data_IF_264537998291
#
_entry.id   IF_264537998291
#
_cell.length_a   1.000
_cell.length_b   1.000
_cell.length_c   1.000
_cell.angle_alpha   90.00
_cell.angle_beta   90.00
_cell.angle_gamma   90.00
#
_symmetry.space_group_name_H-M   'P 1'
#
loop_
_entity.id
_entity.type
_entity.pdbx_description
1 polymer ?
#
# COMPACT_ATOMS: atom_id res chain seq x y z
N UNK A 1 -18.26 -28.31 -17.73
CA UNK A 1 -18.37 -27.78 -16.81
C UNK A 1 -18.29 -28.40 -15.36
N UNK A 2 -17.40 -27.57 -14.71
CA UNK A 2 -17.08 -27.78 -13.45
C UNK A 2 -18.64 -28.02 -12.30
N UNK A 3 -18.77 -28.91 -11.74
CA UNK A 3 -19.64 -29.04 -10.88
C UNK A 3 -19.57 -27.70 -9.63
N UNK A 4 -20.87 -27.30 -9.49
CA UNK A 4 -20.90 -26.35 -8.61
C UNK A 4 -20.27 -27.09 -7.22
N UNK A 5 -19.09 -26.13 -7.16
CA UNK A 5 -18.18 -26.44 -5.16
C UNK A 5 -19.14 -26.51 -4.27
N UNK A 6 -20.15 -27.26 -3.50
CA UNK A 6 -20.77 -27.02 -2.33
C UNK A 6 -19.67 -26.72 -1.18
N UNK A 7 -19.82 -25.44 -0.97
CA UNK A 7 -19.15 -24.74 -0.26
C UNK A 7 -19.81 -25.21 1.58
N UNK A 8 -18.89 -26.04 2.65
CA UNK A 8 -19.39 -26.02 3.79
C UNK A 8 -20.01 -24.63 4.26
N UNK A 9 -21.05 -24.35 4.87
CA UNK A 9 -21.00 -23.00 5.20
C UNK A 9 -20.97 -22.77 7.24
N UNK A 10 -20.24 -24.07 7.47
CA UNK A 10 -19.08 -23.80 8.97
C UNK A 10 -18.49 -24.08 8.71
N UNK A 11 -17.08 -24.20 7.57
CA UNK A 11 -16.13 -24.04 7.41
C UNK A 11 -15.52 -23.25 6.05
N UNK A 12 -15.28 -21.94 6.95
CA UNK A 12 -14.56 -20.74 6.04
C UNK A 12 -14.16 -21.73 5.05
N UNK A 13 -14.19 -21.16 3.43
CA UNK A 13 -13.40 -21.86 2.22
C UNK A 13 -12.18 -21.65 2.80
N UNK A 14 -10.88 -22.44 2.55
CA UNK A 14 -9.69 -22.32 2.67
C UNK A 14 -9.33 -21.11 2.52
N UNK A 15 -8.96 -20.35 3.84
CA UNK A 15 -9.51 -19.04 4.08
C UNK A 15 -8.36 -18.28 3.09
N UNK A 16 -8.36 -17.72 1.71
CA UNK A 16 -8.26 -16.78 1.08
C UNK A 16 -7.71 -15.36 1.95
N UNK A 17 -5.78 -15.52 2.21
CA UNK A 17 -5.17 -15.05 3.31
C UNK A 17 -5.82 -13.54 2.98
N UNK A 18 -6.27 -13.22 1.86
CA UNK A 18 -6.95 -11.80 1.15
C UNK A 18 -7.99 -11.90 2.18
N UNK A 19 -9.16 -12.61 2.46
CA UNK A 19 -9.90 -12.67 3.32
C UNK A 19 -9.73 -11.78 4.33
N UNK A 20 -9.07 -12.23 4.99
CA UNK A 20 -8.66 -11.65 6.39
C UNK A 20 -7.67 -10.95 6.42
N UNK A 21 -7.23 -9.61 5.07
CA UNK A 21 -6.76 -8.65 4.68
C UNK A 21 -7.55 -7.79 5.29
N UNK A 22 -7.59 -6.59 6.00
CA UNK A 22 -8.56 -5.72 6.52
C UNK A 22 -7.81 -5.01 4.74
N UNK A 23 -9.35 -4.88 4.27
CA UNK A 23 -9.10 -3.48 2.97
C UNK A 23 -9.45 -2.82 3.45
N UNK A 24 -8.61 -1.70 3.05
CA UNK A 24 -8.66 -0.30 2.85
C UNK A 24 -10.11 0.33 2.62
N UNK A 25 -10.35 1.34 3.53
CA UNK A 25 -11.79 2.00 2.86
C UNK A 25 -12.12 2.28 1.86
N UNK A 26 -13.09 2.31 1.74
CA UNK A 26 -13.78 2.72 0.00
C UNK A 26 -13.74 4.08 0.21
N UNK A 27 -13.46 5.07 -1.01
CA UNK A 27 -13.37 6.43 -0.88
C UNK A 27 -14.44 7.02 0.22
N UNK A 28 -15.73 6.67 0.17
CA UNK A 28 -16.67 7.15 0.78
C UNK A 28 -16.38 7.44 2.12
N UNK A 29 -15.97 6.02 3.09
CA UNK A 29 -15.77 6.08 4.20
C UNK A 29 -14.71 6.57 4.61
N UNK A 30 -13.72 6.55 3.88
CA UNK A 30 -12.46 7.40 4.24
C UNK A 30 -12.74 8.88 4.08
N UNK A 31 -13.63 9.49 3.22
CA UNK A 31 -13.74 10.85 3.21
C UNK A 31 -14.85 10.85 4.43
N UNK A 32 -15.91 10.23 5.00
CA UNK A 32 -16.54 10.68 5.86
C UNK A 32 -15.49 10.39 7.14
N UNK A 33 -15.03 9.37 7.51
CA UNK A 33 -13.78 9.62 8.41
C UNK A 33 -12.46 10.90 8.55
N UNK A 34 -12.35 11.16 7.31
CA UNK A 34 -11.38 12.63 7.33
C UNK A 34 -12.38 13.58 7.82
N UNK A 35 -13.51 14.13 7.19
CA UNK A 35 -14.58 15.14 7.59
C UNK A 35 -14.74 14.84 8.77
N UNK A 36 -15.42 13.46 9.90
CA UNK A 36 -15.80 13.58 11.47
C UNK A 36 -14.08 13.73 11.99
N UNK A 37 -12.60 13.31 11.82
CA UNK A 37 -11.71 13.56 12.37
C UNK A 37 -11.46 14.93 12.48
N UNK A 38 -11.50 15.39 11.48
CA UNK A 38 -11.29 16.67 11.09
C UNK A 38 -12.29 18.19 11.90
N UNK A 39 -13.55 17.90 11.92
CA UNK A 39 -14.16 18.08 12.70
C UNK A 39 -14.19 18.09 14.49
N UNK A 40 -14.05 16.85 14.51
CA UNK A 40 -13.93 16.14 16.13
C UNK A 40 -12.34 17.63 16.49
N UNK A 41 -11.15 17.27 15.81
CA UNK A 41 -10.13 18.23 15.59
C UNK A 41 -10.50 20.04 16.17
N UNK A 42 -11.42 20.63 14.97
CA UNK A 42 -11.93 21.88 15.13
C UNK A 42 -12.91 22.14 16.31
N UNK A 43 -13.70 21.58 16.27
CA UNK A 43 -14.45 21.80 17.96
C UNK A 43 -13.80 21.44 19.06
N UNK A 44 -13.00 20.00 19.61
CA UNK A 44 -12.38 19.88 20.67
C UNK A 44 -10.96 21.00 20.48
N UNK A 45 -10.19 20.69 19.87
CA UNK A 45 -9.00 21.48 19.59
C UNK A 45 -8.93 22.68 19.24
N UNK A 46 -9.99 23.48 19.32
CA UNK A 46 -9.94 24.77 19.13
C UNK A 46 -10.62 25.57 19.36
N UNK A 47 -11.67 25.40 20.24
CA UNK A 47 -13.24 26.25 21.22
C UNK A 47 -12.45 27.02 21.96
N UNK A 48 -11.53 26.76 22.11
CA UNK A 48 -11.39 27.86 23.44
C UNK A 48 -9.78 28.97 23.41
N UNK A 49 -9.56 28.84 21.50
CA UNK A 49 -8.33 29.58 21.43
C UNK A 49 -8.80 30.99 20.62
N UNK A 50 -7.63 32.25 21.29
CA UNK A 50 -8.08 33.19 20.10
C UNK A 50 -7.26 33.16 18.99
N UNK A 51 -7.98 33.25 17.78
CA UNK A 51 -7.52 32.41 16.55
C UNK A 51 -7.67 34.28 16.20
N UNK A 52 -7.33 34.87 15.15
CA UNK A 52 -7.06 36.50 14.37
C UNK A 52 -8.73 36.67 14.72
N UNK A 53 -10.41 35.90 14.90
CA UNK A 53 -11.12 36.44 14.71
C UNK A 53 -11.81 36.28 16.43
N UNK A 54 -13.04 37.15 16.48
CA UNK A 54 -13.06 37.67 17.92
C UNK A 54 -14.21 36.67 18.16
N UNK A 55 -15.27 36.38 16.93
CA UNK A 55 -16.33 35.47 16.84
C UNK A 55 -16.07 33.66 17.01
N UNK A 56 -16.79 32.94 18.00
CA UNK A 56 -16.30 31.44 17.70
C UNK A 56 -16.57 30.90 16.51
N UNK A 57 -17.89 31.09 16.08
CA UNK A 57 -18.19 30.79 14.52
C UNK A 57 -16.80 31.00 13.55
N UNK A 58 -16.05 31.74 13.47
CA UNK A 58 -15.46 32.22 12.41
C UNK A 58 -14.15 31.42 12.99
N UNK A 59 -13.66 31.55 14.34
CA UNK A 59 -12.87 30.60 14.71
C UNK A 59 -12.50 29.21 14.26
N UNK A 60 -13.89 28.60 14.44
CA UNK A 60 -14.23 27.17 13.69
C UNK A 60 -14.53 27.36 12.11
N UNK A 61 -14.47 28.09 11.72
CA UNK A 61 -14.44 27.85 10.01
C UNK A 61 -13.55 28.30 9.44
N UNK A 62 -12.57 29.14 10.30
CA UNK A 62 -11.07 29.23 9.71
C UNK A 62 -10.23 27.86 10.11
N UNK A 63 -10.71 27.52 11.24
CA UNK A 63 -9.93 26.33 11.72
C UNK A 63 -10.09 25.02 11.04
N UNK A 64 -11.47 24.81 10.84
CA UNK A 64 -11.59 23.57 9.52
C UNK A 64 -11.24 23.77 8.34
N UNK A 65 -11.12 24.92 7.96
CA UNK A 65 -10.54 25.32 6.46
C UNK A 65 -8.99 24.90 6.44
N UNK A 66 -7.91 25.64 7.40
CA UNK A 66 -6.85 25.65 7.67
C UNK A 66 -6.53 24.23 7.72
N UNK A 67 -7.32 23.08 8.33
CA UNK A 67 -6.70 21.95 8.29
C UNK A 67 -7.62 20.79 7.68
N UNK A 68 -8.75 20.99 6.80
CA UNK A 68 -9.19 20.35 6.17
C UNK A 68 -8.63 20.58 5.06
N UNK A 69 -8.75 21.75 4.23
CA UNK A 69 -8.22 22.40 3.13
C UNK A 69 -6.76 22.09 2.25
N UNK A 70 -5.73 22.30 2.87
CA UNK A 70 -4.66 21.79 2.62
C UNK A 70 -4.02 20.24 2.16
N UNK A 71 -4.27 19.01 3.32
CA UNK A 71 -4.59 17.65 3.12
C UNK A 71 -5.40 17.50 2.14
N UNK A 72 -6.88 17.90 1.87
CA UNK A 72 -7.35 17.40 0.44
C UNK A 72 -6.82 18.02 -0.77
N UNK A 73 -6.56 19.11 -1.10
CA UNK A 73 -5.68 19.63 -2.21
C UNK A 73 -4.32 18.89 -2.19
N UNK A 74 -3.44 18.60 -1.56
CA UNK A 74 -2.30 17.78 -1.47
C UNK A 74 -2.96 16.22 -1.54
N UNK A 75 -3.37 15.58 -1.02
CA UNK A 75 -4.55 14.38 -1.43
C UNK A 75 -4.72 14.36 -2.98
N UNK A 76 -5.17 15.32 -3.68
CA UNK A 76 -6.16 15.20 -4.79
C UNK A 76 -5.09 15.66 -5.51
N UNK A 77 -3.77 15.90 -5.50
CA UNK A 77 -2.74 16.36 -6.18
C UNK A 77 -2.00 15.43 -6.08
N UNK A 78 -1.55 14.64 -5.44
CA UNK A 78 -0.88 13.32 -5.34
C UNK A 78 -1.39 12.27 -6.09
N UNK A 79 -2.81 12.08 -5.93
CA UNK A 79 -3.93 10.94 -6.71
C UNK A 79 -3.97 11.50 -8.40
N UNK A 80 -3.74 12.54 -9.03
CA UNK A 80 -3.24 13.08 -9.69
C UNK A 80 -2.00 13.52 -10.78
N UNK A 81 -0.63 13.27 -9.75
CA UNK A 81 0.65 13.21 -10.13
C UNK A 81 0.91 11.68 -9.85
N UNK A 82 0.72 10.85 -9.11
CA UNK A 82 1.05 9.43 -9.36
C UNK A 82 1.54 8.90 -10.42
N UNK A 83 0.86 9.08 -11.52
CA UNK A 83 1.17 8.07 -12.55
C UNK A 83 2.47 8.46 -13.11
N UNK A 84 3.34 9.96 -13.00
CA UNK A 84 4.27 10.46 -13.59
C UNK A 84 5.77 9.57 -13.08
N UNK A 85 5.40 9.08 -12.35
CA UNK A 85 6.22 8.14 -11.78
C UNK A 85 5.95 6.57 -11.16
N UNK A 86 5.52 6.23 -12.32
CA UNK A 86 4.71 5.07 -11.97
C UNK A 86 4.21 4.68 -10.71
N UNK A 87 3.39 5.27 -9.82
CA UNK A 87 3.04 5.46 -8.83
C UNK A 87 1.67 5.09 -9.20
N UNK A 88 0.50 4.61 -7.73
CA UNK A 88 -0.63 4.47 -7.57
C UNK A 88 -0.91 5.13 -5.58
N UNK A 89 -1.59 6.18 -6.35
CA UNK A 89 -2.59 7.36 -4.77
C UNK A 89 -3.77 7.25 -5.27
N UNK A 90 -4.11 6.34 -5.17
CA UNK A 90 -5.63 6.57 -4.87
C UNK A 90 -6.04 7.63 -3.83
N UNK A 91 -6.78 8.53 -3.80
CA UNK A 91 -7.71 9.51 -3.33
C UNK A 91 -7.86 9.27 -1.68
N UNK A 92 -8.39 8.00 -1.70
CA UNK A 92 -8.84 7.39 -0.25
C UNK A 92 -7.65 7.17 0.46
N UNK A 93 -6.05 7.31 0.02
CA UNK A 93 -5.14 7.12 0.77
C UNK A 93 -4.75 8.59 1.59
N UNK A 94 -4.93 9.34 0.83
CA UNK A 94 -4.53 10.98 1.19
C UNK A 94 -6.04 10.84 2.55
N UNK A 95 -6.97 11.40 2.10
CA UNK A 95 -8.16 11.11 3.19
C UNK A 95 -7.57 10.57 4.35
N UNK A 96 -6.89 9.08 4.60
CA UNK A 96 -7.04 8.39 5.40
C UNK A 96 -5.49 9.13 6.12
N UNK A 97 -4.90 9.78 5.35
CA UNK A 97 -3.63 10.18 5.90
C UNK A 97 -4.06 11.47 6.54
N UNK A 98 -4.78 11.88 6.01
CA UNK A 98 -5.67 13.07 6.94
C UNK A 98 -6.41 13.03 7.85
N UNK A 99 -7.08 12.09 7.95
CA UNK A 99 -8.06 11.58 9.23
C UNK A 99 -6.70 10.89 10.55
N UNK A 100 -5.80 10.32 9.96
CA UNK A 100 -4.97 10.15 11.19
C UNK A 100 -4.08 11.22 11.41
N UNK A 101 -3.93 12.27 10.53
CA UNK A 101 -2.81 13.40 10.88
C UNK A 101 -4.06 14.32 11.83
N UNK A 102 -5.16 14.50 11.69
CA UNK A 102 -6.22 14.97 12.50
C UNK A 102 -6.49 14.26 14.03
N UNK A 103 -6.39 13.24 13.85
CA UNK A 103 -6.62 12.61 15.52
C UNK A 103 -4.91 12.76 15.97
N UNK A 104 -4.11 12.35 15.48
CA UNK A 104 -2.72 12.97 15.86
C UNK A 104 -2.59 14.17 16.32
N UNK A 105 -3.18 15.37 15.13
CA UNK A 105 -3.13 16.81 16.18
C UNK A 105 -4.25 16.99 16.83
N UNK A 106 -4.91 16.53 17.15
CA UNK A 106 -6.43 16.36 18.43
C UNK A 106 -5.53 15.71 19.62
N UNK A 107 -5.02 14.40 19.56
CA UNK A 107 -3.92 14.24 20.62
C UNK A 107 -3.08 14.91 20.92
N UNK A 108 -2.26 15.53 20.26
CA UNK A 108 -1.38 16.04 20.43
C UNK A 108 -1.61 17.90 21.14
N UNK A 109 -2.56 18.18 20.82
CA UNK A 109 -3.60 18.94 21.56
C UNK A 109 -3.94 19.45 23.08
N UNK A 110 -4.84 17.95 22.99
CA UNK A 110 -4.73 17.76 24.32
C UNK A 110 -4.31 17.30 25.67
N UNK A 111 -2.91 16.73 24.91
CA UNK A 111 -1.77 16.62 25.92
C UNK A 111 -0.79 17.60 25.94
N UNK A 112 -0.93 18.53 24.71
CA UNK A 112 0.12 19.75 25.10
C UNK A 112 -0.68 20.82 26.03
N UNK A 113 -2.08 20.45 26.30
CA UNK A 113 -2.82 21.56 27.21
C UNK A 113 -2.52 21.00 29.09
N UNK A 114 -2.16 19.37 29.38
CA UNK A 114 -2.24 18.98 30.49
C UNK A 114 -0.82 18.59 30.30
N UNK A 115 0.04 17.88 29.51
CA UNK A 115 1.75 17.71 29.95
C UNK A 115 2.93 18.27 29.62
N UNK A 116 2.92 18.86 28.13
CA UNK A 116 4.18 18.98 27.58
C UNK A 116 4.22 20.71 27.55
N UNK A 117 3.31 21.31 26.65
CA UNK A 117 3.78 23.20 26.96
C UNK A 117 2.10 23.99 26.96
N UNK A 118 1.51 23.64 25.83
CA UNK A 118 0.43 24.67 26.15
C UNK A 118 -0.50 23.56 24.65
N UNK A 119 -1.99 24.24 24.73
CA UNK A 119 -2.83 23.50 24.21
C UNK A 119 -2.08 24.20 22.55
N UNK A 120 -1.82 25.60 22.17
CA UNK A 120 -0.96 25.67 21.11
C UNK A 120 -0.22 25.02 20.52
N UNK A 121 0.71 25.57 21.31
CA UNK A 121 2.61 24.43 21.13
C UNK A 121 1.90 23.22 20.97
N UNK A 122 0.89 22.24 21.49
CA UNK A 122 0.79 20.62 20.81
C UNK A 122 0.00 20.94 19.79
N UNK A 123 -0.51 21.57 19.42
CA UNK A 123 -1.69 21.99 17.57
C UNK A 123 -0.06 21.43 16.78
N UNK A 124 0.66 22.87 17.33
CA UNK A 124 1.56 23.02 16.14
C UNK A 124 1.93 22.30 15.96
N UNK A 125 2.98 21.74 16.97
CA UNK A 125 3.92 20.59 17.27
C UNK A 125 2.73 19.06 16.11
N UNK A 126 1.69 18.97 16.82
CA UNK A 126 0.41 18.03 15.80
C UNK A 126 0.87 18.27 13.85
N UNK A 127 0.50 19.08 14.12
CA UNK A 127 0.51 20.06 12.64
C UNK A 127 1.91 19.86 11.80
N UNK A 128 3.09 20.27 12.17
CA UNK A 128 4.26 20.10 11.81
C UNK A 128 4.91 18.29 11.92
N UNK A 129 4.14 17.69 12.64
CA UNK A 129 4.23 16.05 12.63
C UNK A 129 3.63 15.06 11.76
N UNK A 130 2.69 15.95 11.31
CA UNK A 130 1.86 15.52 10.01
C UNK A 130 2.72 15.27 8.78
N UNK A 131 3.67 16.03 8.55
CA UNK A 131 4.77 16.30 7.28
C UNK A 131 5.42 14.49 7.34
N UNK A 132 5.68 14.20 8.09
CA UNK A 132 6.23 12.56 8.39
C UNK A 132 5.72 11.80 7.97
N UNK A 133 4.05 11.77 8.54
CA UNK A 133 3.02 10.74 8.28
C UNK A 133 2.93 10.90 6.58
N UNK A 134 2.53 12.51 6.05
CA UNK A 134 2.89 12.27 4.73
C UNK A 134 3.45 11.79 4.03
N UNK A 135 4.48 11.90 4.39
CA UNK A 135 6.18 11.53 3.54
C UNK A 135 6.04 10.40 3.50
N UNK A 136 5.58 9.20 4.70
CA UNK A 136 5.62 8.29 5.10
C UNK A 136 4.67 7.20 3.70
N UNK A 137 3.55 7.76 4.31
CA UNK A 137 2.07 7.33 2.73
C UNK A 137 2.72 7.37 1.47
N UNK A 138 3.66 8.58 1.41
CA UNK A 138 3.42 9.23 -0.24
C UNK A 138 4.79 8.06 -0.90
N UNK A 139 5.54 7.13 0.35
CA UNK A 139 6.84 6.19 -0.60
C UNK A 139 6.20 5.19 -0.09
N UNK A 140 5.33 4.41 0.76
CA UNK A 140 4.68 3.12 1.29
C UNK A 140 3.86 2.87 0.18
N UNK A 141 2.61 3.94 -0.22
CA UNK A 141 1.63 3.58 -0.96
C UNK A 141 1.46 3.77 -2.13
N UNK A 142 1.87 5.61 -1.97
CA UNK A 142 2.15 6.05 -3.67
C UNK A 142 3.64 5.82 -4.10
N UNK A 143 4.26 5.09 -4.06
CA UNK A 143 5.55 4.87 -4.71
C UNK A 143 6.53 6.53 -5.02
N UNK A 144 5.85 7.06 -4.37
CA UNK A 144 6.19 8.71 -4.77
C UNK A 144 8.44 8.45 -4.55
N UNK A 145 8.96 8.73 -6.04
CA UNK A 145 10.52 9.17 -5.93
C UNK A 145 11.11 10.27 -4.23
N UNK A 146 11.53 9.33 -3.69
CA UNK A 146 11.99 10.04 -2.47
C UNK A 146 11.98 11.67 -2.42
N UNK A 147 12.71 12.25 -3.48
CA UNK A 147 12.69 14.19 -3.79
C UNK A 147 11.06 15.00 -3.82
N UNK A 148 10.40 13.77 -4.41
CA UNK A 148 8.95 14.30 -4.88
C UNK A 148 8.20 14.15 -3.44
N UNK A 149 8.35 13.06 -2.80
CA UNK A 149 7.89 12.64 -1.62
C UNK A 149 8.00 13.37 -0.62
N UNK A 150 9.26 13.84 0.03
CA UNK A 150 9.55 15.05 0.62
C UNK A 150 8.93 16.35 0.08
N UNK A 151 8.84 17.07 -1.00
CA UNK A 151 8.43 18.47 -1.12
C UNK A 151 7.23 18.22 -1.04
N UNK A 152 6.11 17.11 -1.36
CA UNK A 152 4.48 17.28 -1.18
C UNK A 152 4.37 16.90 0.15
N UNK A 153 5.23 16.25 1.15
CA UNK A 153 4.54 16.09 2.21
C UNK A 153 4.82 17.21 3.10
N UNK A 154 5.49 18.04 3.04
CA UNK A 154 5.50 19.35 3.53
C UNK A 154 4.61 20.54 2.94
N UNK A 155 3.66 20.48 1.87
CA UNK A 155 2.92 21.47 1.50
C UNK A 155 1.75 21.74 2.56
N UNK A 156 1.00 20.51 2.54
CA UNK A 156 -0.20 20.83 3.72
C UNK A 156 0.18 21.11 5.06
N UNK A 157 1.44 20.86 5.85
CA UNK A 157 1.43 20.94 7.37
C UNK A 157 1.52 23.07 7.10
N UNK A 158 2.98 23.03 6.21
CA UNK A 158 2.84 24.20 5.83
C UNK A 158 1.99 25.20 5.96
N UNK A 159 1.06 24.91 4.78
CA UNK A 159 -0.37 26.00 4.67
C UNK A 159 -1.17 25.42 5.92
N UNK A 160 -0.89 24.42 6.41
CA UNK A 160 -1.84 24.60 7.62
C UNK A 160 -1.05 25.77 8.75
N UNK A 161 0.08 25.67 8.85
CA UNK A 161 0.62 26.44 10.05
C UNK A 161 0.74 27.69 9.75
N UNK A 162 0.98 27.95 8.44
CA UNK A 162 0.75 29.35 7.97
C UNK A 162 -0.93 30.00 8.32
N UNK A 163 -1.71 29.33 7.68
CA UNK A 163 -3.18 29.66 8.00
C UNK A 163 -3.47 30.09 9.58
N UNK A 164 -2.92 29.03 10.23
CA UNK A 164 -3.60 29.23 11.30
C UNK A 164 -2.34 30.03 12.37
N UNK A 165 -1.32 30.17 12.49
CA UNK A 165 -0.35 30.88 13.24
C UNK A 165 0.47 32.28 12.54
N UNK A 166 0.38 32.33 11.38
CA UNK A 166 1.03 33.49 10.28
C UNK A 166 1.61 34.82 10.75
N UNK A 167 0.25 35.21 11.08
CA UNK A 167 0.11 36.74 11.65
C UNK A 167 0.19 37.10 13.17
N UNK A 168 -0.11 36.07 13.48
CA UNK A 168 -0.31 36.56 15.45
C UNK A 168 0.58 35.52 16.39
N UNK A 169 1.15 34.58 15.81
CA UNK A 169 2.32 33.89 16.77
C UNK A 169 3.30 33.24 16.07
N UNK A 170 4.54 33.81 15.91
CA UNK A 170 5.75 33.42 15.40
C UNK A 170 6.07 32.11 16.13
N UNK A 171 5.94 32.61 17.67
CA UNK A 171 6.55 31.31 18.75
C UNK A 171 5.81 30.34 18.33
N UNK A 172 4.42 29.87 18.16
CA UNK A 172 4.05 28.76 18.05
C UNK A 172 4.03 28.43 16.27
N UNK A 173 4.49 29.39 15.28
CA UNK A 173 5.17 28.93 13.80
C UNK A 173 6.55 28.15 13.89
N UNK A 174 6.84 29.07 14.76
CA UNK A 174 8.17 28.27 14.98
C UNK A 174 8.40 26.90 15.31
N UNK A 175 7.91 26.48 16.95
CA UNK A 175 7.21 24.82 17.12
C UNK A 175 6.99 24.34 16.36
N UNK A 176 5.92 24.69 15.07
CA UNK A 176 5.66 24.10 13.91
C UNK A 176 5.85 23.71 13.16
N UNK A 177 7.33 24.43 12.58
CA UNK A 177 7.80 24.43 11.40
C UNK A 177 9.58 23.56 11.82
N UNK A 178 9.79 23.47 13.15
CA UNK A 178 10.57 23.02 13.71
C UNK A 178 10.05 21.48 13.91
N UNK A 179 8.99 20.89 14.04
CA UNK A 179 8.19 19.79 14.27
C UNK A 179 8.10 19.47 12.80
N UNK A 180 7.91 20.20 12.13
CA UNK A 180 7.86 19.74 10.43
C UNK A 180 9.02 19.09 9.91
N UNK A 181 9.78 19.67 10.01
CA UNK A 181 11.37 19.58 9.50
C UNK A 181 11.52 18.05 10.29
N UNK A 182 12.01 18.27 11.20
CA UNK A 182 12.10 17.02 12.28
C UNK A 182 11.07 15.56 11.79
N UNK A 183 10.60 15.74 12.13
CA UNK A 183 9.11 13.98 11.56
C UNK A 183 9.33 14.46 10.43
N UNK A 184 9.68 15.24 9.12
CA UNK A 184 9.62 14.60 7.94
C UNK A 184 11.42 13.91 7.80
N UNK A 185 12.32 14.79 7.84
CA UNK A 185 13.42 14.78 7.88
C UNK A 185 13.85 13.28 8.73
N UNK A 186 13.25 13.06 9.82
CA UNK A 186 13.02 11.56 10.49
C UNK A 186 12.73 10.12 9.83
N UNK A 187 11.61 10.73 9.29
CA UNK A 187 10.26 9.32 8.56
C UNK A 187 11.34 9.43 7.01
N UNK A 188 12.22 10.43 6.71
CA UNK A 188 13.06 9.87 5.75
C UNK A 188 14.17 9.64 5.81
N UNK A 189 15.08 9.53 6.94
CA UNK A 189 15.95 8.61 7.93
C UNK A 189 15.18 7.63 7.68
N UNK A 190 13.98 7.18 8.10
CA UNK A 190 13.78 6.16 8.73
C UNK A 190 13.59 5.08 7.48
N UNK A 191 13.08 5.71 6.65
CA UNK A 191 12.44 4.51 4.97
C UNK A 191 14.12 4.54 4.66
N UNK A 192 14.96 5.40 4.98
CA UNK A 192 16.35 5.36 4.58
C UNK A 192 16.76 4.05 4.92
N UNK A 193 16.85 3.95 5.86
CA UNK A 193 17.53 3.18 7.00
C UNK A 193 17.12 1.90 6.60
N UNK A 194 15.59 1.68 6.58
CA UNK A 194 14.95 0.11 6.28
C UNK A 194 15.08 0.00 4.99
N UNK A 195 15.49 0.98 3.94
CA UNK A 195 15.46 0.34 2.34
C UNK A 195 16.29 -0.05 2.01
N UNK A 196 17.84 0.50 2.64
CA UNK A 196 19.20 0.87 1.98
C UNK A 196 19.48 -0.54 2.06
N UNK A 197 19.75 -1.55 3.38
CA UNK A 197 20.07 -2.94 3.12
C UNK A 197 19.37 -3.73 2.00
N UNK A 198 17.89 -3.75 1.83
CA UNK A 198 17.55 -4.11 0.87
C UNK A 198 18.39 -4.22 -0.36
N UNK A 199 18.01 -2.76 -0.90
CA UNK A 199 18.57 -2.49 -1.65
C UNK A 199 20.33 -2.61 -2.31
N UNK A 200 21.02 -2.72 -1.13
CA UNK A 200 22.56 -3.09 -1.21
C UNK A 200 22.36 -5.05 -1.29
N UNK A 201 21.13 -5.77 -1.50
CA UNK A 201 21.23 -7.21 -1.13
C UNK A 201 20.89 -7.41 -2.96
N UNK A 202 19.67 -6.78 -3.16
CA UNK A 202 19.00 -7.09 -4.20
C UNK A 202 18.62 -6.52 -5.14
N UNK A 203 19.96 -5.21 -5.20
CA UNK A 203 19.90 -3.94 -5.99
C UNK A 203 18.33 -3.10 -6.90
N UNK A 204 17.67 -3.06 -5.82
CA UNK A 204 16.03 -2.80 -5.96
C UNK A 204 15.72 -2.31 -4.99
N UNK A 205 14.43 -1.38 -4.90
CA UNK A 205 13.67 -0.96 -3.63
C UNK A 205 12.77 -1.47 -3.06
N UNK A 206 13.05 -2.51 -1.96
CA UNK A 206 11.74 -2.89 -1.14
C UNK A 206 10.68 -2.27 -0.44
N UNK A 207 10.88 -0.89 -0.51
CA UNK A 207 9.51 -0.42 -0.37
C UNK A 207 8.50 -0.29 -2.12
N UNK A 208 9.21 -0.38 -2.94
CA UNK A 208 8.32 -0.29 -4.35
C UNK A 208 7.98 -1.73 -4.59
N UNK A 209 8.49 -2.65 -4.10
CA UNK A 209 7.96 -4.12 -3.93
C UNK A 209 6.66 -3.85 -2.96
N UNK A 210 6.76 -3.52 -1.59
CA UNK A 210 6.09 -3.50 -0.24
C UNK A 210 4.47 -2.93 -1.28
N UNK A 211 4.98 -2.06 -1.98
CA UNK A 211 4.25 -0.75 -2.31
C UNK A 211 3.03 -1.77 -3.41
N UNK A 212 4.08 -2.22 -4.36
CA UNK A 212 3.37 -2.72 -5.47
C UNK A 212 2.17 -4.35 -4.92
N UNK A 213 2.81 -4.89 -3.47
CA UNK A 213 2.10 -5.88 -3.13
C UNK A 213 0.54 -5.24 -2.19
N UNK A 214 1.05 -4.13 -1.77
CA UNK A 214 -0.09 -3.73 -0.97
C UNK A 214 -1.19 -3.15 -2.19
N UNK A 215 -1.03 -2.66 -2.87
CA UNK A 215 -1.78 -2.49 -3.91
C UNK A 215 -2.74 -3.59 -4.79
N UNK A 216 -2.20 -5.08 -4.75
CA UNK A 216 -2.43 -6.27 -5.31
C UNK A 216 -3.61 -6.72 -4.51
N UNK A 217 -3.14 -6.85 -3.34
CA UNK A 217 -4.26 -7.18 -2.30
C UNK A 217 -5.50 -6.07 -2.04
N UNK A 218 -5.18 -4.86 -2.14
CA UNK A 218 -5.99 -3.47 -1.78
C UNK A 218 -6.99 -4.26 -3.23
N UNK A 219 -6.52 -3.79 -4.22
CA UNK A 219 -7.17 -3.85 -5.28
C UNK A 219 -7.57 -5.15 -6.66
N UNK A 220 -6.79 -6.24 -6.42
CA UNK A 220 -6.38 -7.43 -7.04
C UNK A 220 -6.12 -7.12 -8.19
N UNK A 221 -5.34 -5.87 -8.56
CA UNK A 221 -4.36 -5.96 -10.32
C UNK A 221 -2.79 -6.10 -9.88
N UNK A 222 -2.63 -7.58 -10.31
CA UNK A 222 -0.88 -7.66 -10.05
C UNK A 222 -0.21 -6.91 -11.01
N UNK A 223 -0.55 -6.15 -12.40
CA UNK A 223 0.77 -5.71 -12.80
C UNK A 223 1.52 -5.05 -12.27
N UNK A 224 1.50 -3.98 -11.22
CA UNK A 224 2.60 -3.72 -10.69
C UNK A 224 3.29 -4.53 -10.18
N UNK A 225 2.92 -5.49 -9.50
CA UNK A 225 3.34 -6.65 -8.58
C UNK A 225 4.16 -7.51 -8.88
N UNK A 226 3.61 -7.65 -10.25
CA UNK A 226 4.20 -8.74 -11.23
C UNK A 226 5.71 -7.55 -11.82
N UNK A 227 5.45 -6.80 -12.53
CA UNK A 227 6.53 -5.49 -12.93
C UNK A 227 7.81 -5.59 -11.59
N UNK A 228 7.39 -5.48 -10.50
CA UNK A 228 8.54 -5.05 -9.23
C UNK A 228 9.06 -6.99 -9.30
N UNK A 229 8.25 -8.21 -8.96
CA UNK A 229 8.80 -9.15 -9.11
C UNK A 229 9.63 -9.52 -9.97
N UNK A 230 9.69 -9.37 -11.40
CA UNK A 230 10.67 -9.44 -12.52
C UNK A 230 11.83 -8.83 -12.42
N UNK A 231 11.78 -7.59 -11.73
CA UNK A 231 13.01 -7.20 -11.40
C UNK A 231 14.45 -7.79 -10.48
N UNK A 232 13.67 -8.76 -9.49
CA UNK A 232 14.55 -9.61 -8.63
C UNK A 232 14.34 -11.37 -9.34
N UNK A 233 13.55 -11.41 -10.38
CA UNK A 233 13.43 -13.03 -10.96
C UNK A 233 14.74 -13.04 -12.08
N UNK A 234 15.14 -14.86 -11.94
CA UNK A 234 15.90 -14.94 -12.60
C UNK A 234 15.61 -16.31 -13.85
N UNK A 235 16.20 -15.88 -14.78
CA UNK A 235 15.88 -17.46 -16.30
C UNK A 235 16.97 -18.57 -15.24
N UNK A 236 15.97 -19.57 -14.87
CA UNK A 236 16.35 -20.79 -14.62
C UNK A 236 16.24 -21.90 -15.18
N UNK A 237 17.00 -22.99 -15.67
CA UNK A 237 16.40 -24.03 -16.13
C UNK A 237 15.96 -25.29 -14.82
N UNK A 238 14.82 -25.94 -15.51
CA UNK A 238 14.25 -26.57 -14.92
C UNK A 238 14.16 -27.85 -15.40
N UNK A 239 14.32 -29.01 -14.14
CA UNK A 239 13.68 -30.82 -14.96
C UNK A 239 12.44 -31.14 -14.34
N UNK A 240 12.06 -32.13 -15.21
CA UNK A 240 10.53 -32.03 -15.43
C UNK A 240 10.66 -33.50 -15.61
N UNK A 241 9.37 -34.83 -14.37
CA UNK A 241 9.52 -35.50 -15.22
C UNK A 241 8.23 -35.80 -15.54
N UNK A 242 7.75 -36.90 -16.71
CA UNK A 242 6.40 -37.42 -16.82
C UNK A 242 6.26 -38.76 -16.80
N UNK A 243 4.86 -38.99 -16.72
CA UNK A 243 4.65 -40.36 -16.87
C UNK A 243 3.44 -40.75 -17.99
N UNK A 244 3.26 -41.07 -19.01
CA UNK A 244 1.84 -41.21 -20.14
C UNK A 244 1.16 -43.06 -19.92
N UNK A 245 0.26 -43.14 -19.90
CA UNK A 245 -0.58 -44.26 -19.92
C UNK A 245 -1.35 -44.11 -21.33
N UNK A 246 -0.69 -45.00 -22.05
CA UNK A 246 -1.19 -45.09 -23.53
C UNK A 246 -2.24 -46.12 -23.92
N UNK A 247 -2.93 -46.02 -24.94
CA UNK A 247 -3.64 -47.30 -25.56
C UNK A 247 -3.76 -46.97 -26.64
N UNK A 248 -3.57 -47.99 -27.33
CA UNK A 248 -3.26 -48.18 -29.18
C UNK A 248 -2.28 -46.81 -29.74
N UNK A 249 -1.61 -46.29 -29.22
CA UNK A 249 -0.55 -45.48 -29.24
C UNK A 249 -1.20 -43.82 -29.01
N UNK A 250 -2.65 -43.88 -28.38
CA UNK A 250 -3.10 -42.56 -27.77
C UNK A 250 -3.00 -42.46 -26.25
N UNK A 251 -2.47 -41.17 -25.97
CA UNK A 251 -2.20 -40.95 -24.47
C UNK A 251 -3.59 -40.78 -23.65
N UNK A 252 -3.93 -42.00 -22.54
CA UNK A 252 -5.32 -42.19 -21.81
C UNK A 252 -5.31 -40.89 -20.83
N UNK A 253 -3.80 -41.31 -20.19
CA UNK A 253 -3.83 -40.26 -18.80
C UNK A 253 -2.21 -40.04 -19.00
N UNK A 254 -1.75 -38.65 -18.19
CA UNK A 254 -0.38 -37.98 -18.62
C UNK A 254 -0.23 -37.41 -17.07
N UNK A 255 0.68 -37.74 -16.27
CA UNK A 255 1.15 -37.63 -14.63
C UNK A 255 2.27 -36.70 -14.73
N UNK A 256 2.27 -35.26 -15.09
CA UNK A 256 3.27 -34.78 -15.08
C UNK A 256 3.94 -34.14 -13.75
N UNK A 257 5.12 -34.13 -13.63
CA UNK A 257 6.00 -34.08 -12.25
C UNK A 257 6.67 -32.32 -12.61
N UNK A 258 5.76 -31.29 -12.92
CA UNK A 258 6.92 -30.03 -13.63
C UNK A 258 7.70 -29.86 -12.36
N UNK A 259 9.33 -29.44 -12.99
CA UNK A 259 10.18 -28.73 -12.15
C UNK A 259 9.89 -27.78 -11.94
N UNK A 260 8.38 -26.85 -11.15
CA UNK A 260 7.71 -25.62 -11.17
C UNK A 260 7.29 -26.40 -9.93
N UNK A 261 7.64 -25.08 -8.73
CA UNK A 261 6.45 -24.73 -7.39
C UNK A 261 5.40 -24.09 -7.93
N UNK A 262 4.27 -24.29 -7.14
CA UNK A 262 2.84 -23.68 -7.54
C UNK A 262 2.96 -22.40 -6.69
N UNK A 263 2.82 -21.13 -7.00
CA UNK A 263 2.65 -19.79 -6.40
C UNK A 263 1.97 -19.53 -5.08
N UNK A 264 2.25 -18.36 -4.66
CA UNK A 264 1.74 -18.51 -3.37
C UNK A 264 0.32 -17.30 -3.42
N UNK A 265 0.92 -16.57 -4.73
CA UNK A 265 -0.50 -15.60 -5.04
C UNK A 265 -1.63 -15.68 -5.51
N UNK A 266 -2.18 -16.78 -4.85
CA UNK A 266 -3.66 -17.06 -5.88
C UNK A 266 -3.74 -17.32 -7.49
N UNK A 267 -4.08 -16.59 -8.43
CA UNK A 267 -3.98 -16.39 -9.66
C UNK A 267 -2.58 -16.06 -10.37
N UNK A 268 -1.87 -15.65 -9.77
CA UNK A 268 -0.53 -14.64 -10.24
C UNK A 268 0.90 -15.61 -10.52
N UNK A 269 0.66 -15.78 -11.60
CA UNK A 269 2.45 -16.59 -12.39
C UNK A 269 2.00 -17.63 -12.09
N UNK A 270 2.67 -19.12 -11.68
CA UNK A 270 2.37 -20.09 -11.28
C UNK A 270 1.93 -20.76 -10.23
N UNK A 271 0.82 -19.76 -9.46
CA UNK A 271 0.05 -19.97 -9.11
C UNK A 271 -0.91 -20.75 -9.03
N UNK A 272 -2.04 -22.02 -8.69
CA UNK A 272 -2.98 -22.50 -9.26
C UNK A 272 -2.39 -23.54 -9.87
N UNK A 273 -0.87 -23.73 -10.16
CA UNK A 273 -0.73 -24.82 -11.27
C UNK A 273 -1.31 -25.46 -11.69
N UNK A 274 -1.44 -26.27 -10.95
CA UNK A 274 -2.48 -28.10 -11.88
C UNK A 274 -3.83 -27.52 -13.10
N UNK A 275 -4.67 -26.42 -12.49
CA UNK A 275 -5.30 -26.14 -13.37
C UNK A 275 -4.72 -25.07 -14.79
N UNK A 276 -3.52 -24.43 -14.54
CA UNK A 276 -2.68 -23.74 -15.72
C UNK A 276 -2.38 -24.67 -16.74
N UNK A 277 -1.51 -26.11 -16.09
CA UNK A 277 -0.56 -26.48 -17.00
C UNK A 277 -1.56 -27.44 -17.59
N UNK A 278 -2.67 -28.20 -16.64
CA UNK A 278 -3.81 -29.43 -17.43
C UNK A 278 -4.24 -28.99 -18.80
N UNK A 279 -4.43 -27.83 -19.40
CA UNK A 279 -4.41 -27.86 -21.14
C UNK A 279 -3.92 -28.32 -21.84
N UNK A 280 -2.54 -28.13 -21.03
CA UNK A 280 -1.37 -28.66 -22.31
C UNK A 280 -0.60 -29.76 -22.13
N UNK A 281 -1.33 -30.88 -21.22
CA UNK A 281 -1.08 -32.09 -20.93
C UNK A 281 -2.08 -33.16 -21.69
N UNK A 282 -1.28 -34.05 -22.71
CA UNK A 282 -2.51 -34.87 -23.26
C UNK A 282 -3.07 -35.91 -22.57
N UNK A 283 -4.59 -36.50 -23.00
CA UNK A 283 -5.40 -36.84 -22.51
C UNK A 283 -5.96 -36.74 -20.86
N UNK A 284 -6.00 -37.35 -20.42
CA UNK A 284 -6.66 -36.96 -18.58
C UNK A 284 -5.12 -36.47 -17.38
N UNK A 285 -5.07 -35.05 -17.40
CA UNK A 285 -3.83 -34.69 -17.08
C UNK A 285 -4.09 -34.58 -15.34
N UNK A 286 -2.61 -35.26 -15.31
CA UNK A 286 -2.32 -34.64 -13.09
C UNK A 286 -1.47 -34.17 -13.26
N UNK A 287 -1.43 -33.15 -12.72
CA UNK A 287 -0.13 -31.91 -12.24
C UNK A 287 -0.01 -32.72 -10.91
N UNK A 288 1.42 -32.96 -10.88
CA UNK A 288 2.16 -33.60 -9.15
C UNK A 288 2.82 -32.64 -8.99
N UNK A 289 2.99 -32.21 -7.41
CA UNK A 289 3.80 -31.40 -6.50
C UNK A 289 5.49 -32.28 -7.05
N UNK A 290 6.07 -31.86 -7.65
CA UNK A 290 7.62 -32.02 -8.07
C UNK A 290 8.45 -31.61 -6.75
N UNK A 291 10.10 -32.61 -6.78
CA UNK A 291 10.75 -31.95 -5.98
C UNK A 291 11.42 -30.47 -5.81
N UNK A 292 10.56 -29.07 -5.40
CA UNK A 292 10.83 -27.84 -5.96
C UNK A 292 10.62 -27.51 -4.66
N UNK A 293 11.40 -25.76 -5.08
CA UNK A 293 11.38 -24.68 -3.65
C UNK A 293 10.79 -23.97 -4.36
N UNK A 294 10.88 -22.24 -3.25
CA UNK A 294 10.02 -21.66 -3.98
C UNK A 294 10.51 -20.41 -4.69
N UNK A 295 11.75 -21.22 -5.03
CA UNK A 295 12.77 -20.33 -6.22
C UNK A 295 11.94 -20.85 -7.43
N UNK A 296 11.70 -21.57 -7.70
CA UNK A 296 11.16 -22.33 -8.98
C UNK A 296 9.89 -22.00 -8.79
N UNK A 297 9.17 -20.83 -8.00
CA UNK A 297 8.14 -20.40 -9.16
C UNK A 297 8.14 -19.43 -10.51
N UNK A 298 7.09 -19.53 -10.89
CA UNK A 298 7.18 -19.29 -11.99
C UNK A 298 6.43 -17.40 -12.27
N UNK A 299 6.85 -16.56 -12.10
CA UNK A 299 6.32 -15.37 -12.62
C UNK A 299 5.37 -15.26 -13.15
N UNK A 300 5.26 -15.62 -14.89
CA UNK A 300 4.58 -16.11 -16.04
C UNK A 300 3.70 -17.20 -15.57
N UNK A 301 2.05 -17.21 -16.42
CA UNK A 301 1.28 -17.80 -16.77
C UNK A 301 1.95 -19.05 -17.96
N UNK A 302 2.34 -18.19 -18.73
CA UNK A 302 3.15 -18.39 -20.17
C UNK A 302 4.64 -19.55 -19.87
N UNK A 303 4.89 -19.79 -19.14
CA UNK A 303 5.96 -19.76 -18.46
C UNK A 303 5.69 -22.09 -17.72
N UNK A 304 4.62 -21.79 -17.29
CA UNK A 304 3.71 -22.75 -16.82
C UNK A 304 3.71 -23.57 -18.19
N UNK A 305 3.01 -22.67 -18.63
CA UNK A 305 2.30 -23.37 -20.17
C UNK A 305 3.65 -24.22 -21.20
N UNK A 306 4.57 -23.12 -21.05
CA UNK A 306 6.06 -23.78 -21.93
C UNK A 306 6.58 -25.03 -21.60
N UNK A 307 6.40 -25.32 -20.27
CA UNK A 307 6.68 -26.09 -18.94
C UNK A 307 5.78 -27.48 -19.64
N UNK A 308 4.50 -27.33 -19.41
CA UNK A 308 3.35 -28.24 -19.26
C UNK A 308 3.79 -29.02 -21.32
N UNK A 309 3.83 -27.90 -22.27
CA UNK A 309 3.91 -28.09 -23.60
C UNK A 309 5.36 -29.22 -24.17
N UNK A 310 6.14 -28.79 -23.13
CA UNK A 310 7.71 -29.43 -23.09
C UNK A 310 7.78 -30.83 -22.89
N UNK A 311 6.90 -30.80 -21.95
CA UNK A 311 6.44 -32.36 -21.52
C UNK A 311 5.47 -33.39 -22.30
N UNK A 312 4.80 -32.56 -22.84
CA UNK A 312 3.94 -33.11 -23.76
C UNK A 312 4.24 -33.32 -25.11
N UNK A 313 5.07 -33.08 -25.79
CA UNK A 313 6.18 -32.89 -26.71
C UNK A 313 7.12 -33.87 -26.88
N UNK A 314 7.75 -33.75 -25.19
CA UNK A 314 8.71 -35.71 -25.05
C UNK A 314 8.15 -36.91 -25.25
N UNK A 315 6.85 -36.65 -25.03
CA UNK A 315 5.82 -38.47 -24.67
C UNK A 315 4.93 -39.01 -25.74
#
# INVERSE_FOLDING_TARGET
MAPELVVDPDVPPPARLSGYLLHTPRLELSGALFAAATLALAVIGLRDFPLITEAVSDRLLLGAVALALPPLLVATLAANLAWAWDGRYPLRYGLQTGATGALIMLFCTLAGGEWWFSTMGGLAFGVGATGGLWYLTLRTHGSAPGWVALSLAMVAPLASLWGLFGDNSEHWLNVGLVSLVTFTVASYGFLFFVDTPYQRAVGISGMRHMAAFIEFYSTGDGRRLTRALREICQTVRVESGWASLRRDGEPLAFLAIPGLHPGPLGELGGSNLPSKIDPELPGLGFALHGATTNDQNPLRAEDVNRIGNAMAEAA
#
